data_IF_082122517227
#
_entry.id   IF_082122517227
#
_cell.length_a   1.000
_cell.length_b   1.000
_cell.length_c   1.000
_cell.angle_alpha   90.00
_cell.angle_beta   90.00
_cell.angle_gamma   90.00
#
_symmetry.space_group_name_H-M   'P 1'
#
loop_
_entity.id
_entity.type
_entity.pdbx_description
1 polymer ?
#
# COMPACT_ATOMS: atom_id res chain seq x y z
N UNK A 1 -11.08 19.16 -21.18
CA UNK A 1 -11.10 17.72 -21.26
C UNK A 1 -10.93 17.80 -19.35
N UNK A 2 -12.66 17.75 -18.50
CA UNK A 2 -11.70 17.09 -17.54
C UNK A 2 -11.94 16.02 -17.31
N UNK A 3 -10.88 15.68 -16.54
CA UNK A 3 -10.41 13.66 -16.57
C UNK A 3 -11.25 13.62 -15.81
N UNK A 4 -12.20 12.51 -16.10
CA UNK A 4 -13.12 11.75 -14.78
C UNK A 4 -12.24 11.36 -14.03
N UNK A 5 -13.11 11.81 -12.53
CA UNK A 5 -12.80 11.41 -11.07
C UNK A 5 -12.91 9.95 -11.69
N UNK A 6 -11.70 9.38 -11.07
CA UNK A 6 -11.20 7.83 -11.04
C UNK A 6 -12.29 6.90 -10.12
N UNK A 7 -12.54 5.80 -11.06
CA UNK A 7 -13.77 4.99 -10.31
C UNK A 7 -12.96 4.16 -8.70
N UNK A 8 -13.87 3.53 -8.12
CA UNK A 8 -13.35 2.57 -7.31
C UNK A 8 -12.46 1.52 -7.76
N UNK A 9 -12.92 1.02 -8.58
CA UNK A 9 -12.33 -0.08 -9.68
C UNK A 9 -10.83 0.61 -10.53
N UNK A 10 -10.52 1.78 -10.64
CA UNK A 10 -9.76 2.03 -11.24
C UNK A 10 -8.19 2.23 -10.26
N UNK A 11 -9.04 2.89 -8.62
CA UNK A 11 -8.15 2.60 -7.53
C UNK A 11 -7.90 1.15 -7.09
N UNK A 12 -9.07 0.55 -7.17
CA UNK A 12 -8.28 -0.88 -6.76
C UNK A 12 -7.45 -1.52 -7.70
N UNK A 13 -7.42 -1.58 -9.02
CA UNK A 13 -6.77 -1.98 -10.06
C UNK A 13 -5.31 -1.77 -9.88
N UNK A 14 -4.93 -0.41 -9.93
CA UNK A 14 -3.79 0.69 -9.77
C UNK A 14 -3.26 0.02 -8.00
N UNK A 15 -3.57 -0.68 -7.13
CA UNK A 15 -3.56 -1.06 -5.30
C UNK A 15 -3.33 -2.38 -5.76
N UNK A 16 -4.16 -3.26 -6.69
CA UNK A 16 -3.20 -4.34 -6.93
C UNK A 16 -1.92 -4.69 -7.80
N UNK A 17 -1.89 -3.42 -8.99
CA UNK A 17 -0.25 -3.20 -9.20
C UNK A 17 0.34 -3.05 -8.50
N UNK A 18 0.15 -2.37 -7.03
CA UNK A 18 1.05 -2.13 -6.35
C UNK A 18 1.34 -3.62 -5.56
N UNK A 19 0.30 -4.33 -5.26
CA UNK A 19 0.62 -6.07 -4.66
C UNK A 19 1.38 -6.74 -5.18
N UNK A 20 1.40 -6.71 -6.30
CA UNK A 20 1.76 -7.48 -7.56
C UNK A 20 3.73 -7.09 -7.66
N UNK A 21 4.60 -5.92 -7.22
CA UNK A 21 5.66 -5.41 -7.74
C UNK A 21 6.88 -6.17 -7.54
N UNK A 22 6.91 -6.86 -6.32
CA UNK A 22 8.20 -7.80 -6.25
C UNK A 22 7.66 -8.57 -4.82
N UNK A 23 6.90 -9.68 -5.18
CA UNK A 23 6.33 -10.52 -3.77
C UNK A 23 7.62 -11.36 -3.31
N UNK A 24 8.71 -11.97 -4.13
CA UNK A 24 9.49 -12.24 -3.22
C UNK A 24 10.06 -11.22 -1.82
N UNK A 25 10.36 -9.43 -2.07
CA UNK A 25 10.72 -8.71 -0.97
C UNK A 25 9.74 -8.39 -0.33
N UNK A 26 8.38 -7.83 -0.54
CA UNK A 26 7.12 -7.11 -0.04
C UNK A 26 5.70 -7.86 -0.15
N UNK A 27 5.12 -7.92 1.02
CA UNK A 27 3.98 -8.41 1.30
C UNK A 27 2.82 -7.08 1.49
N UNK A 28 2.03 -7.02 0.56
CA UNK A 28 0.97 -5.80 0.81
C UNK A 28 -0.12 -6.41 0.75
N UNK A 29 -0.64 -5.46 1.50
CA UNK A 29 -2.42 -5.90 2.46
C UNK A 29 -2.96 -4.36 1.84
N UNK A 30 -4.30 -4.61 1.17
CA UNK A 30 -5.17 -3.90 0.72
C UNK A 30 -6.64 -3.78 1.36
N UNK A 31 -6.96 -3.37 2.17
CA UNK A 31 -8.50 -3.42 2.82
C UNK A 31 -9.61 -2.15 2.87
N UNK A 32 -10.29 -2.39 2.12
CA UNK A 32 -11.49 -1.72 2.45
C UNK A 32 -12.72 -1.46 3.12
N UNK A 33 -12.42 -0.42 4.27
CA UNK A 33 -13.57 0.08 5.13
C UNK A 33 -14.90 0.79 4.74
N UNK A 34 -15.80 -0.12 5.02
CA UNK A 34 -16.99 0.57 4.37
C UNK A 34 -17.83 1.53 4.68
N UNK A 35 -17.19 1.76 6.01
CA UNK A 35 -17.94 2.83 7.03
C UNK A 35 -17.59 4.14 7.23
N UNK A 36 -16.20 4.16 6.52
CA UNK A 36 -15.81 5.05 6.16
C UNK A 36 -14.93 5.26 4.92
N UNK A 37 -15.38 4.48 3.92
CA UNK A 37 -15.27 4.72 2.45
C UNK A 37 -13.50 4.87 2.30
N UNK A 38 -12.80 4.04 2.88
CA UNK A 38 -11.47 4.06 2.76
C UNK A 38 -10.70 2.89 2.77
N UNK A 39 -9.37 3.08 1.99
CA UNK A 39 -8.68 1.79 1.77
C UNK A 39 -7.35 2.12 2.87
N UNK A 40 -7.47 1.03 3.91
CA UNK A 40 -5.78 0.75 4.50
C UNK A 40 -5.18 0.02 3.45
N UNK A 41 -4.01 0.64 3.50
CA UNK A 41 -2.42 -0.12 2.72
C UNK A 41 -1.52 -0.17 3.73
N UNK A 42 -0.92 -1.51 3.91
CA UNK A 42 -0.18 -1.92 4.91
C UNK A 42 0.88 -2.89 3.81
N UNK A 43 2.21 -1.77 4.23
CA UNK A 43 2.93 -2.94 3.06
C UNK A 43 4.56 -3.18 4.19
N UNK A 44 4.46 -4.66 3.99
CA UNK A 44 6.13 -5.39 5.47
C UNK A 44 6.87 -5.73 4.40
N UNK A 45 7.77 -5.72 4.70
CA UNK A 45 9.07 -6.62 3.94
C UNK A 45 8.70 -8.12 4.61
N UNK A 46 8.86 -9.11 3.27
CA UNK A 46 9.06 -10.16 3.45
C UNK A 46 9.68 -11.30 4.88
N UNK A 47 10.76 -10.48 5.36
CA UNK A 47 11.81 -10.96 6.12
C UNK A 47 10.91 -10.84 7.52
N UNK A 48 9.75 -10.56 7.94
CA UNK A 48 8.62 -10.29 8.61
C UNK A 48 8.18 -12.15 9.04
N UNK A 49 7.95 -12.58 7.91
CA UNK A 49 7.75 -13.99 7.96
C UNK A 49 8.99 -14.76 8.00
N UNK A 50 10.14 -14.96 8.06
CA UNK A 50 11.29 -15.40 8.08
C UNK A 50 11.77 -14.90 9.78
N UNK A 51 11.11 -15.57 10.74
CA UNK A 51 12.12 -15.54 11.54
C UNK A 51 11.42 -15.82 13.34
N UNK A 52 11.97 -15.39 14.56
CA UNK A 52 11.18 -15.64 15.59
C UNK A 52 10.27 -14.41 15.98
N UNK A 53 9.39 -13.97 16.08
CA UNK A 53 8.06 -13.01 16.49
C UNK A 53 8.35 -12.53 17.69
N UNK A 54 8.99 -11.68 18.45
CA UNK A 54 8.66 -10.95 19.43
C UNK A 54 7.33 -9.33 19.21
N UNK A 55 6.66 -8.77 20.13
CA UNK A 55 5.78 -7.96 20.15
C UNK A 55 6.53 -7.03 19.48
N UNK A 56 7.38 -6.53 19.26
CA UNK A 56 8.02 -5.22 18.43
C UNK A 56 8.19 -6.26 16.74
N UNK A 57 8.10 -7.10 16.15
CA UNK A 57 9.13 -7.53 15.44
C UNK A 57 7.71 -7.01 13.98
N UNK A 58 6.28 -6.70 14.09
CA UNK A 58 5.52 -5.79 13.31
C UNK A 58 5.33 -4.49 12.74
N UNK A 59 6.27 -3.60 14.13
CA UNK A 59 6.53 -2.59 14.00
C UNK A 59 8.06 -2.23 13.49
N UNK A 60 8.51 -2.97 13.40
CA UNK A 60 10.32 -3.17 13.26
C UNK A 60 9.81 -3.25 11.47
N UNK A 61 9.12 -3.89 10.96
CA UNK A 61 9.20 -4.59 8.98
C UNK A 61 7.89 -4.11 8.19
N UNK A 62 7.15 -2.82 9.41
CA UNK A 62 5.99 -2.27 8.42
C UNK A 62 6.77 -1.30 7.66
N UNK A 63 6.30 -0.92 6.55
CA UNK A 63 7.59 0.06 5.58
C UNK A 63 6.31 1.14 5.87
N UNK A 64 4.89 0.60 4.93
CA UNK A 64 3.66 1.54 5.16
C UNK A 64 2.52 1.34 5.50
N UNK A 65 2.34 2.32 6.15
CA UNK A 65 0.64 1.84 6.86
C UNK A 65 -0.10 3.26 6.55
N UNK A 66 -0.96 3.28 5.67
CA UNK A 66 -1.77 4.17 4.83
C UNK A 66 -3.08 4.03 5.12
N UNK A 67 -4.26 4.86 5.28
CA UNK A 67 -5.54 5.12 5.58
C UNK A 67 -5.87 6.22 3.76
N UNK A 68 -6.38 6.02 3.28
CA UNK A 68 -6.32 6.66 1.73
C UNK A 68 -8.18 6.65 1.74
N UNK A 69 -8.48 7.73 1.84
CA UNK A 69 -10.21 8.27 1.86
C UNK A 69 -10.77 8.46 0.41
N UNK A 70 -11.47 7.33 0.12
CA UNK A 70 -12.03 7.04 -1.35
C UNK A 70 -12.86 8.84 -1.82
N UNK A 71 -12.53 9.74 -0.98
CA UNK A 71 -13.28 11.40 -1.61
C UNK A 71 -12.29 11.70 -2.58
N UNK A 72 -12.80 11.45 -4.07
CA UNK A 72 -12.67 11.36 -5.08
C UNK A 72 -11.60 11.98 -5.77
N UNK A 73 -11.11 13.35 -4.68
CA UNK A 73 -10.21 14.55 -5.17
C UNK A 73 -9.23 14.45 -4.54
N UNK A 74 -8.73 13.37 -3.60
CA UNK A 74 -7.58 13.42 -2.97
C UNK A 74 -7.05 11.71 -3.00
N UNK A 75 -8.56 10.87 -2.95
CA UNK A 75 -7.90 9.13 -3.24
C UNK A 75 -6.69 9.47 -4.11
N UNK A 76 -6.95 9.48 -5.60
CA UNK A 76 -6.26 9.06 -6.95
C UNK A 76 -4.88 9.86 -6.16
N UNK A 77 -4.18 11.17 -5.84
CA UNK A 77 -3.35 11.30 -5.28
C UNK A 77 -2.42 10.96 -4.37
N UNK A 78 -3.44 10.57 -3.54
CA UNK A 78 -2.73 9.15 -2.22
C UNK A 78 -2.39 7.80 -2.65
N UNK A 79 -3.13 7.73 -3.50
CA UNK A 79 -2.63 6.13 -4.16
C UNK A 79 -1.44 6.36 -4.89
N UNK A 80 -1.19 7.32 -5.63
CA UNK A 80 0.29 7.78 -6.74
C UNK A 80 1.09 7.68 -5.85
N UNK A 81 0.83 9.01 -4.67
CA UNK A 81 1.68 8.59 -3.79
C UNK A 81 2.40 7.42 -2.46
N UNK A 82 1.78 6.67 -2.49
CA UNK A 82 1.76 5.39 -1.93
C UNK A 82 2.54 4.45 -3.19
N UNK A 83 2.33 4.61 -4.04
CA UNK A 83 2.89 3.83 -5.47
C UNK A 83 4.42 4.24 -5.77
N UNK A 84 4.51 5.66 -5.77
CA UNK A 84 5.75 6.35 -5.61
C UNK A 84 6.49 5.42 -4.89
N UNK A 85 6.48 6.13 -3.37
CA UNK A 85 6.75 5.20 -2.30
C UNK A 85 7.30 3.90 -2.12
N UNK A 86 6.06 2.81 -2.18
CA UNK A 86 6.87 1.36 -2.79
C UNK A 86 7.42 1.28 -3.98
N UNK A 87 7.82 2.34 -4.51
CA UNK A 87 8.29 1.72 -5.81
C UNK A 87 9.81 2.24 -5.75
N UNK A 88 9.83 3.11 -4.46
CA UNK A 88 11.02 3.63 -4.10
C UNK A 88 11.87 2.41 -3.33
N UNK A 89 10.96 1.71 -2.59
CA UNK A 89 11.26 1.23 -1.73
C UNK A 89 11.66 -0.43 -2.02
N UNK A 90 11.24 -0.53 -3.70
CA UNK A 90 11.17 -1.54 -4.18
C UNK A 90 12.82 -1.55 -4.93
N UNK A 91 12.45 -0.63 -5.85
CA UNK A 91 14.14 -0.16 -6.30
C UNK A 91 15.37 0.47 -5.44
N UNK A 92 15.35 0.40 -4.32
CA UNK A 92 16.28 0.73 -3.25
C UNK A 92 16.39 -0.87 -2.62
N UNK A 93 15.88 -1.63 -3.08
CA UNK A 93 15.62 -3.01 -2.49
C UNK A 93 15.71 -3.22 -0.94
N UNK A 94 14.70 -2.50 -0.13
CA UNK A 94 14.70 -1.73 1.55
C UNK A 94 14.85 -2.76 2.24
N UNK A 95 15.25 -3.04 3.36
CA UNK A 95 15.17 -2.87 5.03
C UNK A 95 14.79 -1.78 5.42
N UNK A 96 13.93 -1.77 6.60
CA UNK A 96 13.53 -0.74 7.53
C UNK A 96 12.58 0.54 6.61
#
# INVERSE_FOLDING_TARGET
MIKPNPTINDVINELMFIAIAKPEKVSVSVRYIGHADALEVIVIDKAYFNGMKTPNTWSVHKLIDKTIYLDGLTAFRQITSTYNELSNLIKGEVAA
#
